data_IF_294735619687
#
_entry.id   IF_294735619687
#
_cell.length_a   1.000
_cell.length_b   1.000
_cell.length_c   1.000
_cell.angle_alpha   90.00
_cell.angle_beta   90.00
_cell.angle_gamma   90.00
#
_symmetry.space_group_name_H-M   'P 1'
#
loop_
_entity.id
_entity.type
_entity.pdbx_description
1 polymer ?
#
# COMPACT_ATOMS: atom_id res chain seq x y z
N UNK A 1 -50.36 32.71 25.21
CA UNK A 1 -51.48 31.65 25.24
C UNK A 1 -51.50 30.95 23.73
N UNK A 2 -51.21 30.13 23.42
CA UNK A 2 -51.16 28.84 22.69
C UNK A 2 -51.24 27.66 23.16
N UNK A 3 -52.14 27.09 23.73
CA UNK A 3 -51.93 25.71 24.04
C UNK A 3 -51.65 24.83 22.99
N UNK A 4 -50.52 24.41 23.08
CA UNK A 4 -50.52 23.04 21.79
C UNK A 4 -50.74 21.34 22.34
N UNK A 5 -52.05 21.07 22.62
CA UNK A 5 -52.24 19.82 23.38
C UNK A 5 -52.19 18.89 22.08
N UNK A 6 -51.39 18.31 22.53
CA UNK A 6 -50.56 16.44 22.01
C UNK A 6 -51.56 15.61 21.98
N UNK A 7 -51.84 15.11 21.12
CA UNK A 7 -52.96 14.08 21.01
C UNK A 7 -52.47 12.79 21.37
N UNK A 8 -53.44 12.29 22.54
CA UNK A 8 -53.33 10.90 23.57
C UNK A 8 -52.24 9.49 22.56
N UNK A 9 -51.11 9.28 23.33
CA UNK A 9 -50.29 8.21 22.87
C UNK A 9 -51.33 7.10 22.95
N UNK A 10 -51.85 6.32 21.81
CA UNK A 10 -52.47 4.63 22.37
C UNK A 10 -51.09 4.06 22.57
N UNK A 11 -50.90 4.01 23.99
CA UNK A 11 -50.12 2.59 23.89
C UNK A 11 -50.61 1.42 23.92
N UNK A 12 -50.80 0.66 22.61
CA UNK A 12 -50.89 -0.25 22.01
C UNK A 12 -50.04 -1.76 23.14
N UNK A 13 -50.51 -2.56 23.41
CA UNK A 13 -49.78 -3.74 24.19
C UNK A 13 -48.89 -4.00 22.87
N UNK A 14 -47.26 -4.19 22.97
CA UNK A 14 -47.03 -5.01 22.10
C UNK A 14 -47.64 -6.30 21.98
N UNK A 15 -47.60 -6.75 20.78
CA UNK A 15 -48.45 -8.09 20.56
C UNK A 15 -46.78 -9.25 20.95
N UNK A 16 -47.57 -10.56 21.62
CA UNK A 16 -46.21 -11.22 22.30
C UNK A 16 -45.50 -11.56 20.64
N UNK A 17 -44.07 -11.52 21.19
CA UNK A 17 -43.21 -12.16 20.51
C UNK A 17 -43.59 -13.61 19.65
N UNK A 18 -43.26 -13.68 18.78
CA UNK A 18 -43.90 -14.96 18.15
C UNK A 18 -42.99 -15.88 18.65
N UNK A 19 -43.99 -17.16 19.17
CA UNK A 19 -43.36 -18.18 19.56
C UNK A 19 -41.83 -18.31 18.72
N UNK A 20 -40.45 -18.76 19.17
CA UNK A 20 -39.74 -19.19 18.64
C UNK A 20 -40.41 -20.36 17.41
N UNK A 21 -40.04 -20.62 16.34
CA UNK A 21 -40.37 -21.77 15.60
C UNK A 21 -39.97 -23.19 16.66
N UNK A 22 -41.08 -23.62 16.76
CA UNK A 22 -41.00 -24.86 17.57
C UNK A 22 -40.44 -25.86 16.51
N UNK A 23 -39.80 -27.10 16.83
CA UNK A 23 -39.07 -27.99 15.84
C UNK A 23 -40.25 -28.03 15.11
N UNK A 24 -39.33 -27.56 13.59
CA UNK A 24 -40.29 -28.25 12.42
C UNK A 24 -40.86 -29.70 12.58
N UNK A 25 -41.60 -30.03 12.56
CA UNK A 25 -42.32 -31.64 12.23
C UNK A 25 -41.98 -31.99 10.61
N UNK A 26 -41.37 -32.63 10.45
CA UNK A 26 -40.58 -33.57 9.16
C UNK A 26 -38.92 -33.13 8.36
N UNK A 27 -38.57 -32.46 9.67
CA UNK A 27 -37.06 -32.18 9.45
C UNK A 27 -36.36 -33.75 9.51
N UNK A 28 -37.26 -34.30 8.24
CA UNK A 28 -36.14 -35.62 8.26
C UNK A 28 -34.70 -35.48 8.25
N UNK A 29 -33.90 -36.56 8.51
CA UNK A 29 -32.63 -36.67 8.62
C UNK A 29 -32.78 -36.25 7.18
N UNK A 30 -32.17 -36.02 6.07
CA UNK A 30 -31.79 -36.70 4.71
C UNK A 30 -30.39 -37.07 5.28
N UNK A 31 -30.89 -38.43 5.64
CA UNK A 31 -29.96 -39.82 5.36
C UNK A 31 -28.59 -39.22 4.55
N UNK A 32 -27.79 -38.81 4.55
CA UNK A 32 -26.58 -39.03 3.68
C UNK A 32 -27.04 -40.79 3.03
N UNK A 33 -27.07 -40.50 1.47
CA UNK A 33 -27.28 -41.95 0.68
C UNK A 33 -25.68 -42.64 1.17
N UNK A 34 -25.68 -44.15 1.78
CA UNK A 34 -24.81 -44.92 2.03
C UNK A 34 -24.15 -45.07 0.84
N UNK A 35 -23.01 -45.72 0.86
CA UNK A 35 -22.70 -46.08 -0.55
C UNK A 35 -22.92 -47.19 -0.50
N UNK A 36 -23.67 -47.80 -1.91
CA UNK A 36 -24.30 -49.16 -2.19
C UNK A 36 -23.04 -49.97 -2.02
N UNK A 37 -23.17 -51.10 -0.71
CA UNK A 37 -22.61 -52.24 0.06
C UNK A 37 -22.75 -53.56 -0.98
N UNK A 38 -23.39 -53.19 -2.30
CA UNK A 38 -23.69 -54.88 -2.62
C UNK A 38 -24.54 -55.34 -2.00
N UNK A 39 -24.47 -55.64 -0.70
CA UNK A 39 -25.30 -56.66 -0.12
C UNK A 39 -26.89 -56.35 0.18
N UNK A 40 -27.60 -57.07 0.01
CA UNK A 40 -28.96 -57.37 0.62
C UNK A 40 -29.68 -58.63 0.95
N UNK A 41 -28.52 -59.38 0.54
CA UNK A 41 -28.97 -61.33 1.23
C UNK A 41 -28.77 -61.66 2.72
N UNK A 42 -30.03 -61.46 3.37
CA UNK A 42 -30.12 -62.05 5.08
C UNK A 42 -30.06 -63.37 4.69
N UNK A 43 -29.42 -63.86 5.43
CA UNK A 43 -28.78 -65.59 5.48
C UNK A 43 -29.42 -66.22 6.39
N UNK A 44 -30.64 -65.22 6.97
CA UNK A 44 -31.12 -66.00 8.31
C UNK A 44 -32.05 -66.89 8.23
N UNK A 45 -33.22 -66.43 6.78
CA UNK A 45 -33.85 -66.97 5.91
C UNK A 45 -33.19 -68.49 5.47
N UNK A 46 -32.27 -68.54 4.91
CA UNK A 46 -31.62 -69.77 4.78
C UNK A 46 -31.90 -70.81 5.99
N UNK A 47 -30.78 -70.20 6.96
CA UNK A 47 -30.44 -71.10 8.08
C UNK A 47 -31.83 -72.01 8.43
N UNK A 48 -32.90 -71.17 8.30
CA UNK A 48 -34.18 -71.28 8.88
C UNK A 48 -34.72 -72.60 7.86
N UNK A 49 -34.50 -72.10 6.52
CA UNK A 49 -34.84 -73.31 5.72
C UNK A 49 -33.89 -74.96 5.97
N UNK A 50 -33.23 -74.61 6.11
CA UNK A 50 -31.93 -75.66 5.78
C UNK A 50 -32.28 -76.94 7.07
N UNK A 51 -33.22 -75.89 8.24
CA UNK A 51 -33.47 -76.72 9.82
C UNK A 51 -34.56 -77.71 9.33
N UNK A 52 -35.39 -77.14 8.07
CA UNK A 52 -36.68 -77.57 7.58
C UNK A 52 -36.54 -78.55 6.55
N UNK A 53 -35.32 -78.60 5.64
CA UNK A 53 -35.22 -79.16 4.41
C UNK A 53 -34.03 -79.91 4.28
N UNK A 54 -33.82 -81.38 3.80
CA UNK A 54 -32.40 -81.65 3.80
C UNK A 54 -32.01 -81.38 2.19
N UNK A 55 -31.15 -80.54 2.24
CA UNK A 55 -30.50 -80.18 0.91
C UNK A 55 -29.55 -81.17 0.06
N UNK A 56 -28.75 -81.62 1.04
CA UNK A 56 -28.21 -83.02 0.38
C UNK A 56 -28.94 -83.94 -0.55
N UNK A 57 -30.43 -83.59 -0.41
CA UNK A 57 -31.45 -84.57 -1.05
C UNK A 57 -31.47 -84.07 -2.94
N UNK A 58 -31.51 -84.85 -3.79
CA UNK A 58 -31.95 -84.54 -5.04
C UNK A 58 -33.40 -83.51 -5.37
N UNK A 59 -33.91 -84.07 -4.29
CA UNK A 59 -34.99 -83.85 -4.88
C UNK A 59 -35.24 -81.70 -4.57
N UNK A 60 -34.39 -81.82 -3.77
CA UNK A 60 -34.14 -80.19 -3.17
C UNK A 60 -33.68 -79.29 -4.46
N UNK A 61 -33.23 -80.22 -5.91
CA UNK A 61 -32.54 -79.18 -6.88
C UNK A 61 -33.62 -77.63 -6.97
N UNK A 62 -34.79 -77.90 -7.45
CA UNK A 62 -35.27 -76.99 -7.78
C UNK A 62 -35.36 -75.98 -6.88
N UNK A 63 -35.40 -76.47 -5.65
CA UNK A 63 -35.57 -75.19 -4.46
C UNK A 63 -34.17 -74.32 -4.06
N UNK A 64 -33.35 -75.26 -4.50
CA UNK A 64 -31.80 -74.37 -4.55
C UNK A 64 -31.52 -73.85 -5.90
N UNK A 65 -32.52 -73.94 -6.90
CA UNK A 65 -32.72 -73.19 -8.18
C UNK A 65 -33.04 -71.40 -7.65
N UNK A 66 -34.83 -71.88 -7.00
CA UNK A 66 -35.43 -70.93 -6.78
C UNK A 66 -34.97 -70.14 -5.94
N UNK A 67 -34.15 -70.32 -5.04
CA UNK A 67 -33.58 -69.61 -3.83
C UNK A 67 -32.15 -68.97 -4.57
N UNK A 68 -31.63 -69.16 -5.54
CA UNK A 68 -30.62 -68.75 -6.47
C UNK A 68 -31.03 -67.61 -7.14
N UNK A 69 -32.10 -68.02 -7.79
CA UNK A 69 -32.88 -66.95 -8.86
C UNK A 69 -33.41 -65.70 -7.37
N UNK A 70 -33.68 -65.70 -6.35
CA UNK A 70 -34.31 -65.27 -5.67
C UNK A 70 -33.05 -63.71 -5.26
N UNK A 71 -31.79 -64.86 -4.71
CA UNK A 71 -30.57 -63.67 -4.63
C UNK A 71 -30.26 -63.22 -5.51
N UNK A 72 -30.26 -63.36 -7.02
CA UNK A 72 -30.01 -62.73 -7.57
C UNK A 72 -30.90 -61.56 -8.53
N UNK A 73 -31.99 -61.90 -8.43
CA UNK A 73 -33.32 -60.68 -8.37
C UNK A 73 -33.37 -60.04 -7.78
N UNK A 74 -33.08 -60.09 -6.35
CA UNK A 74 -33.14 -58.72 -5.12
C UNK A 74 -31.64 -57.97 -5.40
N UNK A 75 -30.39 -58.54 -5.35
CA UNK A 75 -29.18 -57.70 -5.78
C UNK A 75 -29.35 -56.99 -7.17
N UNK A 76 -30.39 -57.37 -8.22
CA UNK A 76 -30.57 -56.18 -9.08
C UNK A 76 -31.11 -55.61 -9.05
N UNK A 77 -32.67 -55.83 -8.45
CA UNK A 77 -33.10 -54.79 -7.85
C UNK A 77 -32.63 -53.39 -6.74
N UNK A 78 -31.64 -53.72 -5.71
CA UNK A 78 -31.12 -53.25 -4.97
C UNK A 78 -29.99 -51.91 -5.84
N UNK A 79 -29.59 -53.04 -6.76
CA UNK A 79 -28.63 -51.65 -7.96
C UNK A 79 -29.76 -51.03 -8.53
N UNK A 80 -30.28 -51.23 -9.00
CA UNK A 80 -31.71 -50.45 -9.72
C UNK A 80 -31.97 -49.14 -8.94
N UNK A 81 -32.26 -49.51 -7.43
CA UNK A 81 -32.59 -49.06 -6.86
C UNK A 81 -31.54 -47.69 -6.47
N UNK A 82 -30.21 -48.14 -5.88
CA UNK A 82 -29.47 -47.19 -5.80
C UNK A 82 -28.56 -46.28 -6.58
N UNK A 83 -28.32 -47.27 -8.10
CA UNK A 83 -27.50 -46.12 -9.37
C UNK A 83 -28.20 -44.94 -9.66
N UNK A 84 -29.59 -44.38 -9.31
CA UNK A 84 -30.09 -43.24 -9.90
C UNK A 84 -29.63 -42.22 -8.61
N UNK A 85 -29.41 -42.51 -7.32
CA UNK A 85 -28.37 -41.40 -6.05
C UNK A 85 -27.05 -41.26 -6.15
N UNK A 86 -26.64 -42.16 -7.26
CA UNK A 86 -25.14 -42.13 -6.90
C UNK A 86 -24.23 -40.73 -7.47
N UNK A 87 -24.70 -39.66 -8.27
CA UNK A 87 -24.57 -38.59 -8.19
C UNK A 87 -24.34 -37.64 -6.84
N UNK A 88 -25.86 -37.65 -6.04
CA UNK A 88 -25.60 -36.97 -4.75
C UNK A 88 -24.70 -37.42 -3.83
N UNK A 89 -24.57 -38.98 -4.10
CA UNK A 89 -23.31 -39.98 -3.22
C UNK A 89 -22.24 -38.80 -3.66
N UNK A 90 -21.56 -38.95 -4.96
CA UNK A 90 -20.38 -37.94 -5.23
C UNK A 90 -20.54 -37.00 -4.51
N UNK A 91 -21.49 -36.01 -4.99
CA UNK A 91 -21.40 -34.23 -4.09
C UNK A 91 -21.33 -34.41 -2.49
N UNK A 92 -21.65 -35.66 -2.06
CA UNK A 92 -22.11 -35.60 -0.56
C UNK A 92 -20.56 -36.08 0.31
N UNK A 93 -19.81 -37.01 -0.84
CA UNK A 93 -18.32 -37.60 -0.46
C UNK A 93 -17.49 -36.02 -0.51
N UNK A 94 -17.57 -35.42 -1.95
CA UNK A 94 -16.77 -34.87 -2.24
C UNK A 94 -16.80 -33.34 -1.21
N UNK A 95 -18.39 -33.10 -0.46
CA UNK A 95 -18.49 -32.03 0.13
C UNK A 95 -17.72 -31.91 1.89
N UNK A 96 -18.26 -33.40 2.05
CA UNK A 96 -17.46 -33.72 3.28
C UNK A 96 -16.27 -33.57 3.34
N UNK A 97 -15.22 -33.67 2.56
CA UNK A 97 -13.71 -34.17 2.40
C UNK A 97 -13.38 -32.83 1.97
N UNK A 98 -13.92 -32.05 1.29
CA UNK A 98 -13.38 -30.27 1.09
C UNK A 98 -13.86 -29.59 2.75
N UNK A 99 -14.71 -29.83 3.19
CA UNK A 99 -15.06 -28.86 4.57
C UNK A 99 -15.74 -27.97 4.30
N UNK A 100 -15.76 -27.39 5.34
CA UNK A 100 -17.11 -25.86 5.53
C UNK A 100 -15.68 -24.27 5.40
N UNK A 101 -14.65 -24.76 5.52
CA UNK A 101 -13.42 -23.62 5.46
C UNK A 101 -13.82 -22.53 4.50
N UNK A 102 -13.50 -21.35 4.76
CA UNK A 102 -13.85 -20.16 3.67
C UNK A 102 -12.31 -19.97 2.97
N UNK A 103 -12.88 -20.28 2.01
CA UNK A 103 -11.29 -20.30 0.90
C UNK A 103 -11.86 -20.09 -0.26
N UNK A 104 -10.91 -18.82 -1.49
CA UNK A 104 -11.02 -18.38 -2.67
C UNK A 104 -11.30 -19.66 -3.37
N UNK A 105 -12.23 -18.78 -4.26
CA UNK A 105 -12.92 -20.04 -5.45
C UNK A 105 -11.59 -20.94 -6.14
N UNK A 106 -10.36 -20.14 -6.05
CA UNK A 106 -9.30 -20.94 -6.65
C UNK A 106 -8.98 -22.09 -6.02
N UNK A 107 -8.47 -21.88 -4.79
CA UNK A 107 -8.48 -22.52 -3.51
C UNK A 107 -8.98 -23.58 -3.50
N UNK A 108 -10.59 -23.33 -3.38
CA UNK A 108 -11.77 -24.55 -3.35
C UNK A 108 -12.06 -25.38 -4.59
N UNK A 109 -11.84 -25.12 -5.52
CA UNK A 109 -11.28 -25.58 -6.86
C UNK A 109 -10.66 -26.52 -7.23
N UNK A 110 -8.98 -26.06 -6.36
CA UNK A 110 -8.01 -26.63 -6.48
C UNK A 110 -8.27 -28.42 -5.78
N UNK A 111 -8.72 -27.80 -4.44
CA UNK A 111 -8.76 -29.04 -3.26
C UNK A 111 -10.14 -29.52 -3.75
N UNK A 112 -11.16 -29.29 -4.36
CA UNK A 112 -11.91 -30.33 -4.60
C UNK A 112 -11.53 -31.08 -5.80
N UNK A 113 -10.52 -30.86 -7.06
CA UNK A 113 -9.90 -31.65 -7.65
C UNK A 113 -9.29 -32.53 -7.13
N UNK A 114 -8.17 -32.88 -6.20
CA UNK A 114 -7.44 -33.39 -5.52
C UNK A 114 -8.73 -34.20 -4.86
N UNK A 115 -9.66 -34.08 -4.07
CA UNK A 115 -10.39 -34.94 -3.78
C UNK A 115 -11.30 -35.91 -4.52
N UNK A 116 -11.71 -35.46 -5.51
CA UNK A 116 -12.27 -36.18 -6.65
C UNK A 116 -11.30 -36.84 -7.70
N UNK A 117 -9.95 -36.60 -8.13
CA UNK A 117 -8.87 -37.47 -8.11
C UNK A 117 -8.23 -38.45 -7.19
N UNK A 118 -8.57 -38.35 -6.03
CA UNK A 118 -8.89 -39.06 -5.24
C UNK A 118 -9.62 -40.79 -4.80
N UNK A 119 -10.32 -39.90 -5.40
CA UNK A 119 -12.05 -40.74 -5.39
C UNK A 119 -12.14 -42.00 -6.32
N UNK A 120 -11.30 -40.98 -7.75
CA UNK A 120 -11.28 -41.50 -8.61
C UNK A 120 -10.50 -42.80 -8.60
N UNK A 121 -9.23 -42.84 -8.02
CA UNK A 121 -8.20 -44.16 -7.52
C UNK A 121 -8.74 -44.84 -7.02
N UNK A 122 -9.63 -44.40 -5.75
CA UNK A 122 -9.99 -45.42 -4.39
C UNK A 122 -11.08 -46.49 -5.35
N UNK A 123 -11.67 -45.61 -6.51
CA UNK A 123 -12.84 -46.47 -6.97
C UNK A 123 -12.45 -47.33 -8.25
N UNK A 124 -11.37 -46.92 -8.64
CA UNK A 124 -10.81 -47.96 -9.63
C UNK A 124 -10.21 -48.92 -9.35
N UNK A 125 -9.72 -49.25 -7.85
CA UNK A 125 -8.89 -50.14 -6.58
C UNK A 125 -10.23 -50.72 -6.29
N UNK A 126 -11.15 -50.17 -5.79
CA UNK A 126 -12.45 -50.88 -5.36
C UNK A 126 -13.17 -51.91 -6.78
N UNK A 127 -13.01 -51.31 -8.24
CA UNK A 127 -13.36 -51.87 -9.22
C UNK A 127 -12.65 -52.91 -9.98
N UNK A 128 -11.20 -53.22 -9.28
CA UNK A 128 -10.64 -54.11 -9.72
C UNK A 128 -11.20 -55.32 -8.81
N UNK A 129 -10.60 -55.36 -7.31
CA UNK A 129 -11.13 -56.07 -6.23
C UNK A 129 -12.35 -56.83 -6.49
N UNK A 130 -13.40 -55.88 -7.30
CA UNK A 130 -15.05 -56.52 -7.10
C UNK A 130 -15.25 -57.14 -8.59
N UNK A 131 -13.73 -56.71 -9.26
CA UNK A 131 -14.10 -57.39 -10.33
C UNK A 131 -13.09 -59.02 -10.17
N UNK A 132 -12.38 -59.13 -9.80
CA UNK A 132 -11.65 -59.98 -9.36
C UNK A 132 -13.02 -61.36 -8.27
N UNK A 133 -13.34 -60.22 -7.04
CA UNK A 133 -14.57 -61.14 -6.81
C UNK A 133 -15.78 -61.57 -7.40
N UNK A 134 -16.24 -61.05 -8.26
CA UNK A 134 -17.15 -61.24 -9.23
C UNK A 134 -17.23 -62.80 -10.13
N UNK A 135 -15.79 -62.50 -10.42
CA UNK A 135 -14.67 -63.99 -11.18
C UNK A 135 -15.10 -65.61 -10.07
N UNK A 136 -15.03 -65.38 -9.00
CA UNK A 136 -14.08 -65.89 -8.02
C UNK A 136 -14.90 -67.31 -7.66
N UNK A 137 -15.98 -67.47 -7.97
CA UNK A 137 -17.59 -68.31 -8.44
C UNK A 137 -17.49 -69.28 -9.18
N UNK A 138 -18.08 -68.53 -10.51
CA UNK A 138 -18.03 -69.24 -11.31
C UNK A 138 -16.86 -68.78 -12.53
N UNK A 139 -15.76 -68.46 -12.38
CA UNK A 139 -14.18 -68.30 -12.79
C UNK A 139 -15.09 -67.73 -14.55
N UNK A 140 -16.13 -66.79 -14.29
CA UNK A 140 -16.35 -65.40 -15.18
C UNK A 140 -17.29 -64.44 -14.80
N UNK A 141 -17.53 -63.46 -15.33
CA UNK A 141 -18.74 -62.41 -15.12
C UNK A 141 -20.03 -63.09 -14.90
N UNK A 142 -20.65 -63.22 -13.53
CA UNK A 142 -21.93 -63.57 -13.50
C UNK A 142 -23.05 -63.20 -14.72
N UNK A 143 -22.91 -61.65 -14.66
CA UNK A 143 -23.92 -61.22 -15.45
C UNK A 143 -23.54 -61.39 -17.17
N UNK A 144 -22.60 -62.13 -17.87
CA UNK A 144 -22.61 -62.70 -18.97
C UNK A 144 -23.82 -63.75 -19.15
N UNK A 145 -24.40 -64.32 -18.30
CA UNK A 145 -25.74 -65.05 -17.95
C UNK A 145 -26.65 -64.74 -17.68
N UNK A 146 -27.89 -64.70 -17.89
CA UNK A 146 -29.31 -64.51 -17.52
C UNK A 146 -29.14 -65.26 -16.01
N UNK A 147 -30.38 -65.01 -15.21
CA UNK A 147 -30.41 -65.20 -13.74
C UNK A 147 -31.05 -67.13 -13.82
N UNK A 148 -31.62 -67.33 -14.69
CA UNK A 148 -32.20 -68.66 -14.62
C UNK A 148 -30.69 -69.36 -14.98
N UNK A 149 -29.91 -69.13 -15.80
CA UNK A 149 -28.88 -70.22 -16.61
C UNK A 149 -27.57 -69.73 -15.35
N UNK A 150 -27.37 -68.94 -14.63
CA UNK A 150 -26.41 -68.82 -13.26
C UNK A 150 -27.50 -70.11 -12.33
N UNK A 151 -28.55 -69.40 -12.15
CA UNK A 151 -29.22 -70.58 -10.79
C UNK A 151 -29.03 -71.79 -10.79
N UNK A 152 -28.80 -72.62 -12.67
CA UNK A 152 -28.46 -74.01 -13.09
C UNK A 152 -27.10 -74.03 -12.70
N UNK A 153 -25.60 -72.89 -13.54
CA UNK A 153 -24.49 -73.24 -12.93
C UNK A 153 -24.52 -73.19 -11.60
N UNK A 154 -25.13 -72.78 -10.69
CA UNK A 154 -25.05 -72.29 -9.17
C UNK A 154 -25.18 -74.51 -8.84
N UNK A 155 -26.08 -74.55 -9.15
CA UNK A 155 -26.48 -76.23 -8.49
C UNK A 155 -25.16 -77.06 -9.27
N UNK A 156 -24.86 -76.99 -10.57
CA UNK A 156 -24.33 -77.49 -11.07
C UNK A 156 -22.64 -77.53 -9.90
N UNK A 157 -22.17 -76.22 -10.12
CA UNK A 157 -21.15 -76.15 -9.64
C UNK A 157 -21.25 -76.79 -7.72
N UNK A 158 -22.23 -76.45 -6.93
CA UNK A 158 -22.33 -76.85 -5.66
C UNK A 158 -21.97 -78.16 -5.61
N UNK A 159 -23.24 -79.13 -6.52
CA UNK A 159 -22.87 -80.58 -6.26
C UNK A 159 -21.15 -81.00 -6.76
N UNK A 160 -20.47 -80.55 -7.58
CA UNK A 160 -18.82 -80.82 -8.34
C UNK A 160 -18.33 -80.50 -6.95
N UNK A 161 -18.24 -79.34 -6.30
CA UNK A 161 -17.26 -78.84 -5.70
C UNK A 161 -17.12 -79.16 -4.03
N UNK A 162 -18.29 -79.92 -4.07
CA UNK A 162 -18.95 -80.05 -2.40
C UNK A 162 -18.89 -79.15 -1.25
N UNK A 163 -18.74 -77.76 -1.73
CA UNK A 163 -18.42 -77.01 -0.49
C UNK A 163 -19.75 -76.80 0.49
N UNK A 164 -20.69 -77.71 -0.09
CA UNK A 164 -22.10 -77.36 1.00
C UNK A 164 -22.77 -76.23 0.59
N UNK A 165 -24.63 -76.43 0.54
CA UNK A 165 -25.53 -75.75 -0.07
C UNK A 165 -25.06 -74.21 0.18
N UNK A 166 -24.89 -74.27 1.85
CA UNK A 166 -24.72 -72.34 2.72
C UNK A 166 -23.60 -71.98 2.47
N UNK A 167 -22.35 -72.40 2.17
CA UNK A 167 -21.62 -71.29 1.53
C UNK A 167 -21.34 -71.65 0.26
N UNK A 168 -21.82 -72.18 -0.72
CA UNK A 168 -21.81 -72.47 -2.10
C UNK A 168 -23.06 -71.24 -2.53
N UNK A 169 -24.17 -70.89 -1.87
CA UNK A 169 -24.70 -70.26 -1.71
C UNK A 169 -24.44 -68.40 -1.24
N UNK A 170 -23.57 -68.42 -0.32
CA UNK A 170 -23.03 -67.49 -0.32
C UNK A 170 -21.95 -66.73 -1.13
N UNK A 171 -21.13 -67.92 -1.61
CA UNK A 171 -20.57 -67.82 -2.87
C UNK A 171 -21.08 -66.93 -4.06
N UNK A 172 -22.18 -67.49 -4.58
CA UNK A 172 -23.09 -67.28 -5.43
C UNK A 172 -23.63 -65.95 -5.19
N UNK A 173 -24.06 -65.20 -3.97
CA UNK A 173 -24.34 -63.83 -3.31
C UNK A 173 -23.45 -63.02 -3.61
N UNK A 174 -22.23 -63.29 -3.03
CA UNK A 174 -21.00 -62.26 -3.28
C UNK A 174 -20.53 -62.36 -4.54
N UNK A 175 -20.79 -63.26 -5.42
CA UNK A 175 -19.94 -63.09 -6.86
C UNK A 175 -21.39 -61.92 -7.64
N UNK A 176 -22.54 -62.36 -7.29
CA UNK A 176 -23.33 -61.82 -8.21
C UNK A 176 -23.34 -59.95 -7.86
N UNK A 177 -23.16 -60.30 -6.32
CA UNK A 177 -23.22 -58.96 -5.72
C UNK A 177 -22.07 -57.89 -6.34
N UNK A 178 -20.71 -58.53 -6.32
CA UNK A 178 -19.54 -57.86 -7.14
C UNK A 178 -19.37 -57.82 -8.06
N UNK A 179 -20.28 -58.26 -8.93
CA UNK A 179 -20.94 -58.10 -10.45
C UNK A 179 -21.42 -57.03 -10.81
N UNK A 180 -22.76 -56.95 -9.90
CA UNK A 180 -23.19 -54.93 -9.90
C UNK A 180 -22.30 -53.76 -9.53
N UNK A 181 -21.70 -54.06 -8.16
CA UNK A 181 -20.48 -53.39 -7.45
C UNK A 181 -19.72 -52.71 -8.89
N UNK A 182 -19.31 -53.85 -9.62
CA UNK A 182 -18.16 -53.53 -10.49
C UNK A 182 -18.89 -52.16 -11.76
N UNK A 183 -20.00 -52.49 -12.06
CA UNK A 183 -21.21 -51.46 -12.62
C UNK A 183 -21.13 -50.45 -11.89
N UNK A 184 -21.44 -50.15 -10.57
CA UNK A 184 -21.89 -49.00 -10.42
C UNK A 184 -20.45 -48.09 -10.10
N UNK A 185 -19.28 -48.80 -9.48
CA UNK A 185 -18.04 -47.88 -9.54
C UNK A 185 -17.47 -47.55 -10.96
N UNK A 186 -17.86 -48.47 -11.94
CA UNK A 186 -17.75 -48.00 -13.47
C UNK A 186 -18.38 -46.39 -13.89
N UNK A 187 -19.50 -46.83 -13.06
CA UNK A 187 -20.30 -45.46 -13.41
C UNK A 187 -20.30 -44.01 -12.38
N UNK A 188 -19.60 -44.58 -11.29
CA UNK A 188 -18.88 -43.38 -10.38
C UNK A 188 -18.04 -43.12 -10.71
N UNK A 189 -17.15 -43.91 -11.33
CA UNK A 189 -15.65 -43.29 -12.74
C UNK A 189 -15.70 -42.15 -13.34
N UNK A 190 -17.14 -42.98 -13.90
CA UNK A 190 -17.46 -42.03 -14.96
C UNK A 190 -17.52 -40.75 -14.87
N UNK A 191 -18.69 -40.54 -13.53
CA UNK A 191 -18.97 -39.12 -13.12
C UNK A 191 -18.02 -38.46 -12.48
N UNK A 192 -16.89 -39.10 -11.74
CA UNK A 192 -16.03 -38.34 -11.25
C UNK A 192 -14.57 -37.55 -12.31
N UNK A 193 -14.47 -38.33 -13.35
CA UNK A 193 -13.78 -38.09 -14.43
C UNK A 193 -14.33 -36.83 -15.13
N UNK A 194 -15.67 -36.81 -15.39
CA UNK A 194 -16.38 -35.95 -16.28
C UNK A 194 -16.18 -34.31 -14.99
N UNK A 195 -16.28 -34.38 -13.62
CA UNK A 195 -16.15 -33.73 -12.71
C UNK A 195 -14.71 -33.11 -12.80
N UNK A 196 -13.76 -34.22 -12.27
CA UNK A 196 -12.53 -33.50 -12.58
C UNK A 196 -12.15 -33.00 -13.80
N UNK A 197 -12.38 -32.98 -14.50
CA UNK A 197 -12.42 -32.43 -16.57
C UNK A 197 -12.57 -31.06 -15.94
N UNK A 198 -14.13 -31.07 -15.62
CA UNK A 198 -14.62 -29.69 -15.28
C UNK A 198 -13.75 -28.69 -14.14
N UNK A 199 -13.39 -29.40 -13.37
CA UNK A 199 -12.54 -28.61 -12.47
C UNK A 199 -11.30 -28.12 -12.64
N UNK A 200 -10.71 -28.52 -13.84
CA UNK A 200 -9.06 -28.44 -14.66
C UNK A 200 -9.63 -27.56 -15.18
N UNK A 201 -11.02 -27.16 -16.23
CA UNK A 201 -11.18 -26.19 -16.87
C UNK A 201 -11.61 -24.72 -16.19
N UNK A 202 -12.22 -25.05 -14.77
CA UNK A 202 -12.19 -24.15 -14.00
C UNK A 202 -11.22 -23.30 -13.33
N UNK A 203 -10.09 -24.01 -13.02
CA UNK A 203 -8.80 -23.89 -12.16
C UNK A 203 -8.46 -22.65 -13.11
N UNK A 204 -7.95 -23.46 -14.91
CA UNK A 204 -7.20 -22.90 -15.77
C UNK A 204 -8.12 -21.85 -15.99
N UNK A 205 -9.03 -21.46 -15.70
CA UNK A 205 -9.53 -19.64 -16.11
C UNK A 205 -9.67 -18.69 -14.82
N UNK A 206 -9.72 -19.38 -13.89
CA UNK A 206 -9.51 -18.70 -12.65
C UNK A 206 -7.95 -18.77 -12.31
N UNK A 207 -7.39 -19.19 -12.27
CA UNK A 207 -6.06 -18.67 -12.51
C UNK A 207 -5.35 -17.45 -13.26
N UNK A 208 -5.87 -17.86 -14.85
CA UNK A 208 -5.77 -16.65 -15.51
C UNK A 208 -6.41 -15.54 -15.58
N UNK A 209 -7.24 -15.17 -14.80
CA UNK A 209 -8.14 -14.03 -14.22
C UNK A 209 -7.31 -13.44 -13.20
N UNK A 210 -6.62 -14.19 -12.07
CA UNK A 210 -5.77 -13.82 -11.13
C UNK A 210 -4.43 -13.19 -12.01
N UNK A 211 -3.86 -13.86 -12.66
CA UNK A 211 -3.09 -13.26 -13.08
C UNK A 211 -3.19 -12.33 -14.12
N UNK A 212 -3.84 -11.82 -15.04
CA UNK A 212 -4.88 -10.42 -15.88
C UNK A 212 -4.92 -9.69 -14.35
N UNK A 213 -5.37 -10.08 -13.31
CA UNK A 213 -5.59 -8.69 -12.42
C UNK A 213 -4.39 -8.46 -11.73
N UNK A 214 -3.54 -9.17 -11.44
CA UNK A 214 -2.35 -8.90 -10.63
C UNK A 214 -1.31 -7.93 -11.63
N UNK A 215 -1.42 -8.43 -13.36
CA UNK A 215 -0.72 -7.34 -14.43
C UNK A 215 -1.04 -6.29 -14.10
N UNK A 216 -2.52 -6.44 -14.06
CA UNK A 216 -3.08 -5.09 -14.05
C UNK A 216 -3.13 -4.21 -13.06
N UNK A 217 -2.52 -4.78 -12.13
CA UNK A 217 -2.55 -3.94 -10.79
C UNK A 217 -0.55 -3.35 -11.01
N UNK A 218 -0.06 -4.44 -11.29
CA UNK A 218 1.54 -3.98 -11.20
C UNK A 218 1.84 -2.51 -12.55
N UNK A 219 0.83 -2.84 -13.73
CA UNK A 219 0.72 -1.82 -14.75
C UNK A 219 0.51 -0.46 -14.11
N UNK A 220 -0.58 -0.44 -13.16
CA UNK A 220 -1.47 0.52 -12.84
C UNK A 220 -0.08 1.30 -12.02
N UNK A 221 0.29 0.73 -10.88
CA UNK A 221 1.33 0.86 -10.04
C UNK A 221 2.52 1.25 -10.55
N UNK A 222 2.96 1.33 -11.66
CA UNK A 222 3.94 1.66 -12.73
C UNK A 222 3.87 2.98 -13.34
N UNK A 223 2.66 2.72 -13.73
CA UNK A 223 2.15 4.36 -14.42
C UNK A 223 1.91 5.51 -13.28
N UNK A 224 1.60 4.89 -11.46
CA UNK A 224 1.61 5.91 -10.53
C UNK A 224 2.81 6.53 -10.22
N UNK A 225 3.51 5.34 -10.32
CA UNK A 225 4.50 5.69 -9.76
C UNK A 225 5.83 6.87 -10.79
N UNK A 226 5.64 6.66 -11.97
CA UNK A 226 5.66 7.10 -12.64
C UNK A 226 5.18 8.94 -13.50
N UNK A 227 4.22 8.80 -12.87
CA UNK A 227 3.49 10.23 -12.70
C UNK A 227 3.62 11.06 -11.61
N UNK A 228 4.04 10.15 -10.47
CA UNK A 228 4.63 10.63 -9.02
C UNK A 228 6.12 11.46 -9.59
N UNK A 229 6.88 10.53 -10.10
CA UNK A 229 8.00 11.16 -10.21
C UNK A 229 8.43 12.39 -11.16
N UNK A 230 7.01 11.97 -12.13
CA UNK A 230 7.29 13.33 -13.47
C UNK A 230 6.59 14.51 -12.38
N UNK A 231 5.23 13.94 -11.40
CA UNK A 231 5.29 15.72 -10.91
C UNK A 231 6.23 16.21 -10.26
N UNK A 232 7.05 15.49 -9.30
CA UNK A 232 8.43 15.97 -8.32
C UNK A 232 9.39 16.26 -9.28
N UNK A 233 9.53 15.93 -10.44
CA UNK A 233 10.52 16.70 -11.56
C UNK A 233 9.82 17.87 -11.39
N UNK A 234 8.12 18.35 -12.15
CA UNK A 234 8.36 19.52 -12.39
C UNK A 234 8.31 20.30 -11.62
N UNK A 235 7.99 19.97 -10.34
CA UNK A 235 7.43 20.71 -8.79
C UNK A 235 9.46 21.39 -8.52
N UNK A 236 10.45 20.11 -8.87
CA UNK A 236 12.02 20.59 -8.48
C UNK A 236 12.00 21.94 -9.83
N UNK A 237 12.05 21.58 -10.99
CA UNK A 237 12.32 22.63 -12.10
C UNK A 237 11.61 23.68 -11.43
N UNK A 238 10.11 24.07 -11.41
CA UNK A 238 9.80 25.32 -10.82
C UNK A 238 10.24 25.87 -9.50
N UNK A 239 10.75 25.05 -8.22
CA UNK A 239 11.22 25.86 -7.51
C UNK A 239 12.74 26.26 -8.06
N UNK A 240 12.95 25.45 -8.46
CA UNK A 240 14.88 25.93 -9.32
C UNK A 240 14.78 27.45 -10.38
N UNK A 241 13.56 27.51 -10.87
CA UNK A 241 13.72 28.50 -11.92
C UNK A 241 12.64 29.67 -10.87
N UNK A 242 11.78 29.11 -9.66
CA UNK A 242 12.17 30.20 -9.20
C UNK A 242 13.23 30.98 -8.02
N UNK A 243 13.69 30.33 -8.12
CA UNK A 243 15.05 30.22 -7.48
C UNK A 243 16.04 31.60 -7.83
N UNK A 244 15.84 31.17 -9.50
CA UNK A 244 17.11 31.49 -10.75
C UNK A 244 16.40 33.20 -11.07
N UNK A 245 15.17 33.01 -10.92
CA UNK A 245 14.70 34.28 -11.26
C UNK A 245 14.45 35.22 -9.97
N UNK A 246 14.55 34.82 -8.88
CA UNK A 246 15.10 35.74 -7.33
C UNK A 246 15.85 36.04 -7.28
N UNK A 247 17.50 35.30 -7.99
CA UNK A 247 18.76 35.46 -8.37
C UNK A 247 18.97 36.74 -9.02
N UNK A 248 18.52 36.51 -10.28
CA UNK A 248 18.10 37.45 -11.42
C UNK A 248 17.97 38.57 -10.76
N UNK A 249 16.65 39.05 -10.13
CA UNK A 249 15.78 40.11 -9.55
C UNK A 249 16.98 40.49 -8.36
N UNK A 250 17.36 40.22 -7.85
CA UNK A 250 18.75 40.83 -6.90
C UNK A 250 19.69 41.20 -7.72
N UNK A 251 20.58 40.39 -8.44
CA UNK A 251 21.23 41.12 -9.16
C UNK A 251 20.82 42.33 -9.65
N UNK A 252 19.60 42.78 -10.51
CA UNK A 252 19.18 43.72 -11.01
C UNK A 252 18.93 44.33 -10.00
N UNK A 253 18.46 44.27 -8.68
CA UNK A 253 18.24 45.31 -7.75
C UNK A 253 19.74 46.14 -7.00
N UNK A 254 20.50 45.42 -7.34
CA UNK A 254 21.57 45.74 -6.69
C UNK A 254 22.40 46.52 -7.77
N UNK A 255 22.62 46.13 -9.68
CA UNK A 255 23.16 47.10 -10.05
C UNK A 255 21.99 48.52 -10.69
N UNK A 256 20.72 48.65 -10.11
CA UNK A 256 19.93 49.78 -10.04
C UNK A 256 19.91 50.25 -8.66
N UNK A 257 20.55 49.64 -7.49
CA UNK A 257 21.14 50.82 -6.58
C UNK A 257 22.31 51.86 -6.94
N UNK A 258 23.14 51.05 -7.61
CA UNK A 258 24.31 51.60 -7.93
C UNK A 258 24.27 52.57 -8.87
N UNK A 259 23.31 52.31 -9.83
CA UNK A 259 22.70 53.56 -11.02
C UNK A 259 21.91 54.59 -9.74
N UNK A 260 21.02 54.65 -8.84
CA UNK A 260 20.41 55.46 -8.21
C UNK A 260 21.56 56.20 -7.16
N UNK A 261 22.89 55.23 -6.57
CA UNK A 261 24.06 56.40 -5.91
C UNK A 261 24.63 57.25 -6.77
N UNK A 262 25.07 56.46 -8.14
CA UNK A 262 25.51 57.49 -9.06
C UNK A 262 24.61 58.87 -9.61
N UNK A 263 23.60 58.58 -9.96
CA UNK A 263 22.43 59.20 -9.66
C UNK A 263 22.31 60.63 -8.79
N UNK A 264 22.23 60.16 -7.48
CA UNK A 264 22.40 60.96 -6.21
C UNK A 264 23.48 61.41 -6.20
N UNK A 265 24.42 60.80 -5.82
CA UNK A 265 25.67 61.28 -5.17
C UNK A 265 27.40 61.16 -6.05
N UNK A 266 26.82 60.78 -7.19
CA UNK A 266 27.81 61.23 -8.47
C UNK A 266 28.62 59.59 -8.43
N UNK A 267 29.19 59.46 -9.49
CA UNK A 267 29.79 58.37 -10.39
C UNK A 267 30.80 57.64 -9.78
N UNK A 268 31.43 58.96 -9.19
CA UNK A 268 32.75 58.29 -8.32
C UNK A 268 32.20 57.58 -7.01
N UNK A 269 31.60 58.13 -6.14
CA UNK A 269 30.34 57.19 -4.78
C UNK A 269 29.96 55.66 -5.43
N UNK A 270 29.35 55.62 -6.33
CA UNK A 270 28.83 54.40 -7.34
C UNK A 270 30.08 53.03 -7.43
N UNK A 271 31.07 53.88 -7.88
CA UNK A 271 32.31 53.29 -8.22
C UNK A 271 32.60 52.81 -7.26
N UNK A 272 32.96 53.42 -6.11
CA UNK A 272 33.49 53.13 -4.67
C UNK A 272 32.91 52.13 -3.88
N UNK A 273 31.39 52.33 -3.89
CA UNK A 273 30.28 51.62 -3.41
C UNK A 273 30.55 49.83 -4.55
N UNK A 274 30.57 49.54 -5.33
CA UNK A 274 30.62 48.64 -5.92
C UNK A 274 32.10 47.99 -6.13
N UNK A 275 32.96 48.47 -5.88
CA UNK A 275 34.98 48.06 -5.70
C UNK A 275 34.89 47.64 -4.16
N UNK A 276 34.14 48.40 -2.91
CA UNK A 276 33.97 47.66 -1.99
C UNK A 276 32.91 46.52 -1.61
N UNK A 277 31.90 46.37 -2.20
CA UNK A 277 31.50 45.11 -2.64
C UNK A 277 32.16 44.21 -3.07
N UNK A 278 32.62 44.14 -4.29
CA UNK A 278 33.89 43.64 -5.21
C UNK A 278 34.90 42.65 -4.11
N UNK A 279 35.55 43.52 -3.48
CA UNK A 279 36.89 43.56 -2.73
C UNK A 279 36.46 42.61 -1.30
N UNK A 280 35.39 42.92 -0.62
CA UNK A 280 34.54 42.12 0.32
C UNK A 280 34.46 40.55 -0.12
N UNK A 281 34.27 40.33 -1.16
CA UNK A 281 33.73 39.04 -1.83
C UNK A 281 34.65 37.79 -1.07
N UNK A 282 34.39 36.66 -0.60
CA UNK A 282 35.10 35.98 -0.11
C UNK A 282 36.21 35.93 1.34
N UNK A 283 35.64 37.53 1.88
CA UNK A 283 36.50 38.18 3.08
C UNK A 283 35.90 38.21 4.44
N UNK A 284 36.18 37.98 5.29
CA UNK A 284 36.19 38.05 6.54
C UNK A 284 36.12 39.42 7.27
N UNK A 285 34.87 39.98 8.00
CA UNK A 285 35.27 41.20 8.51
C UNK A 285 36.58 41.11 9.87
N UNK A 286 37.48 42.57 9.95
CA UNK A 286 38.13 42.53 10.85
C UNK A 286 37.44 43.12 11.95
N UNK A 287 38.29 42.78 13.31
CA UNK A 287 37.92 42.60 14.66
C UNK A 287 37.52 44.29 15.14
N UNK A 288 36.43 44.62 15.65
CA UNK A 288 36.31 46.20 16.01
C UNK A 288 37.57 47.12 15.93
N UNK A 289 38.61 46.87 16.83
CA UNK A 289 39.13 47.38 16.83
C UNK A 289 40.52 47.93 16.29
N UNK A 290 40.57 46.92 15.33
CA UNK A 290 41.03 47.39 13.98
C UNK A 290 40.22 48.24 13.13
N UNK A 291 39.44 48.18 12.93
CA UNK A 291 38.69 48.69 12.13
C UNK A 291 37.69 50.35 13.07
N UNK A 292 37.46 50.45 14.02
CA UNK A 292 37.99 51.39 14.60
C UNK A 292 39.08 52.79 14.92
N UNK A 293 39.94 51.70 14.72
CA UNK A 293 41.69 52.50 14.29
C UNK A 293 41.77 53.06 12.88
N UNK A 294 41.80 52.44 12.48
CA UNK A 294 41.43 52.99 10.64
C UNK A 294 40.61 54.16 10.54
N UNK A 295 39.18 53.60 11.17
CA UNK A 295 38.01 54.99 11.06
C UNK A 295 37.86 56.02 11.74
N UNK A 296 38.53 56.26 12.50
CA UNK A 296 39.10 57.20 14.35
C UNK A 296 39.94 58.17 13.09
N UNK A 297 41.06 57.66 12.25
CA UNK A 297 41.73 58.65 11.14
C UNK A 297 41.06 59.84 10.45
N UNK A 298 39.39 59.42 9.77
CA UNK A 298 39.05 59.90 9.26
C UNK A 298 37.94 60.76 9.95
N UNK A 299 37.40 59.97 11.12
CA UNK A 299 36.27 60.44 11.77
C UNK A 299 35.82 62.30 12.54
N UNK A 300 37.20 62.39 12.95
CA UNK A 300 37.27 64.20 12.99
C UNK A 300 37.61 65.13 11.83
N UNK A 301 37.68 64.24 10.63
CA UNK A 301 37.38 65.23 9.79
C UNK A 301 35.77 64.85 9.00
N UNK A 302 35.24 63.93 9.33
CA UNK A 302 34.11 63.27 8.55
C UNK A 302 32.84 64.14 9.80
N UNK A 303 33.66 63.98 11.24
CA UNK A 303 32.31 64.61 12.62
C UNK A 303 32.42 66.53 12.18
N UNK A 304 32.75 67.28 11.74
CA UNK A 304 32.78 68.31 10.90
C UNK A 304 32.19 68.51 10.56
N UNK A 305 31.95 67.57 9.74
CA UNK A 305 30.92 68.06 8.06
C UNK A 305 29.77 67.38 8.56
N UNK A 306 29.16 67.59 10.01
CA UNK A 306 27.87 67.24 10.10
C UNK A 306 27.78 68.85 11.22
N UNK A 307 26.50 69.37 10.92
CA UNK A 307 26.00 70.13 12.16
C UNK A 307 24.98 69.54 12.62
N UNK A 308 24.39 70.36 13.87
CA UNK A 308 23.58 69.62 14.83
C UNK A 308 22.18 69.07 14.18
N UNK A 309 21.66 70.62 13.03
CA UNK A 309 20.63 69.96 11.92
C UNK A 309 21.20 68.72 11.22
N UNK A 310 21.83 68.93 10.93
CA UNK A 310 22.33 67.52 9.98
C UNK A 310 21.85 65.89 10.53
N UNK A 311 22.57 65.46 11.57
CA UNK A 311 22.77 64.61 12.91
C UNK A 311 21.37 64.96 13.36
N UNK A 312 20.40 65.15 13.66
CA UNK A 312 19.08 65.12 14.03
C UNK A 312 18.21 64.61 12.70
N UNK A 313 18.24 65.05 11.31
CA UNK A 313 17.80 64.95 10.37
C UNK A 313 18.65 63.18 10.14
N UNK A 314 19.57 62.90 10.40
CA UNK A 314 19.90 61.53 9.97
C UNK A 314 18.77 60.85 10.97
N UNK A 315 19.16 60.94 12.26
CA UNK A 315 18.69 60.12 13.19
C UNK A 315 16.94 60.15 12.81
N UNK A 316 16.49 60.81 12.62
CA UNK A 316 14.88 60.85 12.78
C UNK A 316 15.18 60.01 11.47
N UNK A 317 15.64 60.39 10.37
CA UNK A 317 15.06 59.05 8.85
C UNK A 317 15.87 58.47 9.21
N UNK A 318 16.68 57.44 10.02
CA UNK A 318 16.69 56.01 10.59
C UNK A 318 16.27 55.50 11.44
N UNK A 319 15.56 56.70 12.35
CA UNK A 319 14.00 55.70 13.01
C UNK A 319 12.64 55.58 12.69
N UNK A 320 12.90 56.50 11.50
CA UNK A 320 11.75 56.09 10.82
C UNK A 320 12.09 54.59 9.68
N UNK A 321 13.40 54.14 9.84
CA UNK A 321 13.21 52.88 9.03
C UNK A 321 12.13 51.37 9.43
N UNK A 322 11.61 51.16 8.52
CA UNK A 322 10.71 50.08 9.01
C UNK A 322 11.60 48.45 8.74
N UNK A 323 11.96 47.56 9.92
CA UNK A 323 12.66 46.58 9.72
C UNK A 323 12.19 45.52 9.15
N UNK A 324 11.08 45.80 8.70
CA UNK A 324 10.58 44.13 7.65
C UNK A 324 11.15 44.66 6.14
N UNK A 325 11.28 45.98 5.59
CA UNK A 325 11.84 46.25 4.48
C UNK A 325 13.17 46.79 4.76
N UNK A 326 13.96 47.02 5.65
CA UNK A 326 15.20 46.73 5.69
C UNK A 326 15.58 45.09 5.86
N UNK A 327 15.10 44.06 6.47
CA UNK A 327 14.97 42.84 6.33
C UNK A 327 14.85 42.05 4.82
N UNK A 328 13.95 42.69 3.82
CA UNK A 328 13.77 42.64 2.46
C UNK A 328 15.09 43.00 1.69
N UNK A 329 15.06 44.22 1.78
CA UNK A 329 16.38 44.99 1.10
C UNK A 329 18.06 43.89 1.53
N UNK A 330 18.59 43.50 2.22
CA UNK A 330 19.00 43.35 3.09
C UNK A 330 19.12 41.48 2.54
N UNK A 331 18.46 40.79 2.08
CA UNK A 331 18.05 39.78 1.85
C UNK A 331 18.69 39.99 0.05
N UNK A 332 17.63 40.81 -0.42
CA UNK A 332 17.98 41.17 -1.90
C UNK A 332 19.40 41.84 -1.80
N UNK A 333 20.40 42.51 -1.43
CA UNK A 333 21.43 42.50 -1.27
C UNK A 333 22.68 41.16 -1.24
N UNK A 334 22.09 40.58 -0.30
CA UNK A 334 22.75 39.54 0.53
C UNK A 334 22.62 38.20 -1.26
N UNK A 335 21.59 38.36 -1.46
CA UNK A 335 21.48 37.18 -2.69
C UNK A 335 22.13 37.77 -4.19
N UNK A 336 22.07 39.09 -4.39
CA UNK A 336 22.96 39.97 -5.06
C UNK A 336 24.02 39.51 -4.99
N UNK A 337 24.73 39.87 -4.49
CA UNK A 337 25.94 39.29 -3.79
C UNK A 337 26.65 38.13 -3.72
N UNK A 338 25.51 36.93 -4.05
CA UNK A 338 25.78 35.64 -3.91
C UNK A 338 26.01 34.92 -2.72
N UNK A 339 26.00 35.86 -1.45
CA UNK A 339 25.45 34.97 -0.32
C UNK A 339 24.40 34.28 0.36
N UNK A 340 24.71 33.21 0.70
CA UNK A 340 23.76 31.93 1.35
C UNK A 340 24.06 31.43 2.96
N UNK A 341 24.38 32.55 3.58
CA UNK A 341 24.40 32.54 4.91
C UNK A 341 23.28 32.94 5.75
N UNK A 342 23.85 32.86 7.18
CA UNK A 342 22.56 33.16 8.37
C UNK A 342 21.83 34.28 7.89
N UNK A 343 20.46 34.44 8.39
CA UNK A 343 19.99 35.59 8.43
C UNK A 343 20.76 36.62 9.82
N UNK A 344 20.86 37.85 9.61
CA UNK A 344 21.50 38.51 10.74
C UNK A 344 20.17 39.14 11.60
N UNK A 345 20.07 39.28 12.55
CA UNK A 345 19.50 40.40 13.49
C UNK A 345 19.83 41.98 13.08
N UNK A 346 19.49 42.21 11.64
CA UNK A 346 20.15 43.40 11.52
C UNK A 346 19.47 45.13 12.39
N UNK A 347 18.52 45.12 12.66
CA UNK A 347 17.77 45.99 13.47
C UNK A 347 18.23 46.22 14.57
N UNK A 348 18.85 45.59 15.21
CA UNK A 348 19.63 46.05 16.79
C UNK A 348 21.20 46.47 16.30
N UNK A 349 21.56 46.05 15.03
CA UNK A 349 22.42 47.00 14.49
C UNK A 349 22.24 48.45 14.04
N UNK A 350 20.85 48.66 13.37
CA UNK A 350 20.66 49.70 13.03
C UNK A 350 20.32 50.86 13.96
N UNK A 351 19.61 50.57 14.83
CA UNK A 351 19.37 51.03 16.10
C UNK A 351 21.00 51.57 17.50
N UNK A 352 22.02 50.82 16.67
CA UNK A 352 23.41 51.48 17.52
C UNK A 352 23.95 52.57 16.64
N UNK A 353 23.36 52.35 15.13
CA UNK A 353 24.05 53.20 13.94
C UNK A 353 23.35 54.42 14.36
N UNK A 354 21.93 54.21 14.78
CA UNK A 354 21.31 55.88 15.23
C UNK A 354 22.14 56.63 16.12
N UNK A 355 22.44 55.49 17.06
CA UNK A 355 22.98 56.11 18.26
C UNK A 355 24.15 56.56 18.14
N UNK A 356 25.21 55.87 17.42
CA UNK A 356 26.27 56.34 17.24
C UNK A 356 26.11 57.75 15.74
N UNK A 357 25.23 58.39 15.18
CA UNK A 357 25.03 59.57 15.14
C UNK A 357 24.47 60.54 15.81
N UNK A 358 24.17 60.39 16.51
CA UNK A 358 23.43 61.16 17.60
C UNK A 358 24.72 61.67 18.75
N UNK A 359 25.49 60.50 19.31
CA UNK A 359 26.69 60.78 20.30
C UNK A 359 28.16 60.85 19.52
N UNK A 360 28.37 60.60 18.30
CA UNK A 360 29.45 60.58 17.35
C UNK A 360 30.34 59.59 18.09
N UNK A 361 29.98 58.63 18.88
CA UNK A 361 30.37 57.55 19.19
C UNK A 361 30.44 56.21 18.20
N UNK A 362 31.14 55.76 18.03
CA UNK A 362 30.84 54.15 17.04
C UNK A 362 31.48 53.20 17.45
N UNK A 363 31.93 53.18 18.77
CA UNK A 363 32.94 52.04 19.84
C UNK A 363 31.37 50.91 20.04
N UNK A 364 30.19 51.06 20.45
CA UNK A 364 29.22 50.38 20.16
C UNK A 364 28.85 49.48 19.17
N UNK A 365 28.51 50.22 18.15
CA UNK A 365 28.28 49.92 17.06
C UNK A 365 29.77 49.17 16.51
N UNK A 366 30.57 49.36 16.73
CA UNK A 366 31.66 48.46 15.99
C UNK A 366 31.49 47.19 16.86
N UNK A 367 31.39 47.04 18.33
CA UNK A 367 31.44 45.81 18.81
C UNK A 367 30.23 44.93 18.69
N UNK A 368 29.26 45.35 18.12
CA UNK A 368 27.79 44.66 17.72
C UNK A 368 27.92 43.99 16.07
N UNK A 369 28.87 45.21 15.26
CA UNK A 369 29.39 44.82 13.89
C UNK A 369 29.66 43.24 14.18
N UNK A 370 30.66 43.12 15.23
CA UNK A 370 32.49 42.20 15.07
C UNK A 370 31.09 40.78 15.68
N UNK A 371 30.38 41.05 17.46
CA UNK A 371 29.38 40.24 17.55
C UNK A 371 28.50 39.75 16.19
N UNK A 372 27.69 40.74 15.94
CA UNK A 372 26.79 39.94 14.84
C UNK A 372 27.20 39.04 13.36
N UNK A 373 28.31 39.88 13.23
CA UNK A 373 28.68 39.44 11.87
C UNK A 373 30.11 38.36 12.39
N UNK A 374 30.43 37.78 13.17
CA UNK A 374 31.46 36.98 13.55
C UNK A 374 31.30 35.92 12.97
N UNK A 375 32.55 35.55 11.70
CA UNK A 375 32.78 34.36 11.23
C UNK A 375 31.59 34.34 10.23
N UNK A 376 31.23 35.43 9.61
CA UNK A 376 30.32 35.44 8.34
C UNK A 376 31.36 36.58 7.39
N UNK A 377 30.29 36.02 5.70
CA UNK A 377 31.32 36.45 4.95
C UNK A 377 31.10 38.42 5.06
N UNK A 378 32.48 39.24 5.08
CA UNK A 378 31.84 40.51 4.53
C UNK A 378 30.91 41.44 3.88
N UNK A 379 30.69 40.80 2.99
CA UNK A 379 29.46 41.00 2.64
C UNK A 379 28.16 41.10 3.07
N UNK A 380 28.27 40.58 3.98
CA UNK A 380 27.04 40.64 4.98
C UNK A 380 26.85 42.36 5.49
N UNK A 381 28.06 42.81 5.84
CA UNK A 381 28.05 44.04 6.58
C UNK A 381 27.69 45.26 5.55
N UNK A 382 28.12 44.81 3.92
CA UNK A 382 28.40 45.69 3.14
C UNK A 382 26.67 45.72 2.35
N UNK A 383 25.82 44.77 2.55
CA UNK A 383 24.08 44.27 2.48
C UNK A 383 23.45 45.38 3.47
N UNK A 384 23.76 45.18 4.09
CA UNK A 384 23.74 45.95 5.54
C UNK A 384 23.44 47.60 4.84
N UNK A 385 24.48 47.90 5.16
CA UNK A 385 24.96 49.33 4.49
C UNK A 385 24.08 49.49 3.91
N UNK A 386 24.18 49.34 2.57
CA UNK A 386 23.00 49.32 1.64
C UNK A 386 21.61 49.21 1.78
N UNK A 387 21.17 48.63 2.29
CA UNK A 387 19.73 47.96 2.92
C UNK A 387 19.47 49.16 3.77
N UNK A 388 20.23 49.82 4.42
CA UNK A 388 20.31 50.98 5.34
C UNK A 388 19.37 52.08 4.46
N UNK A 389 20.81 52.18 3.43
CA UNK A 389 20.65 53.32 2.20
C UNK A 389 19.47 53.41 0.92
N UNK A 390 19.24 52.23 1.14
CA UNK A 390 18.01 51.72 0.10
C UNK A 390 16.69 52.14 0.87
N UNK A 391 16.76 52.37 2.21
CA UNK A 391 15.39 51.86 2.97
C UNK A 391 15.13 53.78 4.03
N UNK A 392 16.24 54.19 3.52
CA UNK A 392 15.97 55.96 4.32
C UNK A 392 16.41 56.78 3.67
N UNK A 393 15.66 57.95 3.19
CA UNK A 393 16.29 59.13 2.65
C UNK A 393 17.24 59.67 3.41
N UNK A 394 18.56 58.66 3.51
CA UNK A 394 20.31 59.78 3.80
C UNK A 394 20.70 60.34 2.98
N UNK A 395 21.44 61.65 3.30
CA UNK A 395 22.10 62.01 2.53
C UNK A 395 23.55 62.08 1.88
N UNK A 396 24.26 62.43 1.47
CA UNK A 396 26.03 62.23 0.60
C UNK A 396 26.53 62.05 1.95
N UNK A 397 26.48 62.66 2.84
CA UNK A 397 27.53 63.09 4.01
C UNK A 397 27.11 61.80 4.84
N UNK A 398 25.97 61.31 5.36
CA UNK A 398 25.50 60.26 5.86
C UNK A 398 25.84 58.78 5.30
N UNK A 399 25.56 58.98 4.01
CA UNK A 399 25.73 57.25 3.05
C UNK A 399 27.63 57.44 3.20
N UNK A 400 28.26 58.70 2.97
CA UNK A 400 30.08 58.78 2.71
C UNK A 400 29.92 58.12 4.48
N UNK A 401 29.77 58.19 5.24
CA UNK A 401 30.32 58.30 6.53
C UNK A 401 30.23 56.30 6.78
N UNK A 402 28.85 55.88 6.88
CA UNK A 402 28.15 54.74 7.06
C UNK A 402 29.62 54.01 6.20
N UNK A 403 29.83 54.31 4.90
CA UNK A 403 30.65 53.64 3.95
C UNK A 403 31.93 53.71 3.81
N UNK A 404 32.52 55.02 4.67
CA UNK A 404 33.97 54.42 5.41
C UNK A 404 33.84 53.92 6.49
N UNK A 405 32.65 53.87 7.75
CA UNK A 405 32.67 52.59 8.73
C UNK A 405 32.63 51.10 8.44
N UNK A 406 31.89 50.97 7.61
CA UNK A 406 32.17 49.84 6.53
C UNK A 406 33.23 49.58 6.24
N UNK A 407 34.07 50.61 4.95
CA UNK A 407 34.92 49.90 4.65
C UNK A 407 36.36 49.30 5.73
N UNK A 408 36.35 50.34 7.36
CA UNK A 408 37.31 49.68 8.49
C UNK A 408 37.16 48.67 8.72
N UNK A 409 36.03 48.14 8.05
CA UNK A 409 36.06 46.63 8.43
C UNK A 409 36.59 45.62 7.32
N UNK A 410 36.96 46.05 6.21
CA UNK A 410 37.61 45.77 5.33
C UNK A 410 38.91 45.83 5.27
N UNK A 411 39.31 47.44 4.72
CA UNK A 411 40.47 47.39 3.93
C UNK A 411 40.74 49.31 4.45
N UNK A 412 41.82 49.16 4.99
CA UNK A 412 42.21 51.15 5.52
C UNK A 412 42.40 51.69 4.47
N UNK A 413 42.69 51.44 3.44
CA UNK A 413 42.82 52.39 1.68
C UNK A 413 41.60 52.88 1.44
N UNK A 414 40.00 51.97 1.82
CA UNK A 414 39.04 52.43 1.29
C UNK A 414 38.08 52.85 2.05
N UNK A 415 38.66 53.33 3.21
CA UNK A 415 38.15 54.58 4.36
C UNK A 415 38.46 55.78 4.00
N UNK A 416 39.74 56.04 3.55
CA UNK A 416 40.20 57.81 2.52
C UNK A 416 39.47 57.54 1.20
N UNK A 417 39.28 56.42 0.23
CA UNK A 417 38.52 56.76 -0.52
C UNK A 417 37.68 57.66 -0.18
N UNK A 418 36.57 57.23 0.63
CA UNK A 418 35.15 57.68 1.17
C UNK A 418 34.98 58.90 1.14
N UNK A 419 36.36 59.34 2.22
CA UNK A 419 36.43 60.93 2.62
C UNK A 419 36.73 61.45 1.49
N UNK A 420 37.79 61.48 0.47
CA UNK A 420 38.01 61.96 -0.36
C UNK A 420 37.29 62.02 -1.10
N UNK A 421 36.19 61.07 -1.65
CA UNK A 421 35.18 61.33 -2.05
C UNK A 421 34.39 62.25 -2.01
N UNK A 422 34.07 62.30 -0.70
CA UNK A 422 33.22 63.48 0.07
C UNK A 422 33.77 64.48 0.25
N UNK A 423 34.86 65.01 0.00
CA UNK A 423 35.65 66.18 -0.27
C UNK A 423 35.97 66.57 -1.54
N UNK A 424 35.56 65.90 -2.54
CA UNK A 424 35.37 66.35 -3.72
C UNK A 424 34.29 66.91 -4.23
N UNK A 425 32.95 66.37 -3.52
CA UNK A 425 31.90 66.87 -3.45
C UNK A 425 30.98 67.79 -3.28
N UNK A 426 31.87 68.01 -1.58
CA UNK A 426 31.64 69.39 -0.25
C UNK A 426 32.56 69.74 -0.30
N UNK A 427 33.47 70.51 -1.12
CA UNK A 427 35.06 71.24 -0.61
C UNK A 427 34.81 72.41 0.57
N UNK A 428 34.97 72.49 1.08
CA UNK A 428 34.96 73.65 2.51
C UNK A 428 36.34 74.51 2.58
#
# INVERSE_FOLDING_TARGET
MTDITLPPIIVTPEPPLPLPPGPLPGGGFIAKPLPWDGKIVDFSDIDALMRKMNFSHPDSTMTKVALAVRAQKQIADSYAANLPNLLAEIDSEVAAAVGADALSALEKSRKEKTVVDALINTSQADLTASLAAANAYFGRDPLLKDIPHNAVDFVNLEYKDRLGFKHAYQALADSYSAAYKSRYLSEKIRLLTEKSNALTGLIATAQAEEDARLAAQAEAERLAAEAAAKAEAERLAEEQAKADAQIKDAIKFTADFYKEIGGKFGQQMSTLSAELAESAKGKKLRSAQEALNAFEQYKGALDKKFSAADRAAIVNALDSLDSAELGKNLNRFAKGFGYVGKAVDAYDLHNEVSKSYATGDWNNTALKVETLFAGAAATGLIAFAFGVTVSSPVGIVAFALIMAFVSAFIDDKRVKQFNDALDAVLPF
#
